data_IF_736132864713
#
_entry.id   IF_736132864713
#
_cell.length_a   1.000
_cell.length_b   1.000
_cell.length_c   1.000
_cell.angle_alpha   90.00
_cell.angle_beta   90.00
_cell.angle_gamma   90.00
#
_symmetry.space_group_name_H-M   'P 1'
#
loop_
_entity.id
_entity.type
_entity.pdbx_description
1 polymer ?
#
# COMPACT_ATOMS: atom_id res chain seq x y z
N UNK A 1 -8.44 8.33 -19.82
CA UNK A 1 -9.86 7.53 -19.14
C UNK A 1 -10.07 6.06 -19.80
N UNK A 2 -9.91 5.24 -18.87
CA UNK A 2 -10.30 3.74 -19.71
C UNK A 2 -11.47 3.31 -19.85
N UNK A 3 -11.72 2.29 -20.69
CA UNK A 3 -12.85 2.41 -21.77
C UNK A 3 -13.67 1.22 -20.92
N UNK A 4 -15.42 1.26 -20.93
CA UNK A 4 -15.96 0.22 -20.36
C UNK A 4 -15.76 -1.17 -20.18
N UNK A 5 -15.08 -1.51 -21.16
CA UNK A 5 -14.51 -2.94 -21.12
C UNK A 5 -13.28 -3.14 -20.55
N UNK A 6 -12.22 -2.32 -20.45
CA UNK A 6 -10.93 -2.16 -19.04
C UNK A 6 -11.53 -2.29 -18.05
N UNK A 7 -12.35 -1.23 -17.86
CA UNK A 7 -12.76 -1.12 -16.21
C UNK A 7 -13.70 -2.04 -16.13
N UNK A 8 -14.39 -2.85 -16.55
CA UNK A 8 -15.08 -4.55 -16.39
C UNK A 8 -14.07 -5.56 -16.29
N UNK A 9 -13.28 -5.46 -17.19
CA UNK A 9 -12.32 -6.42 -17.01
C UNK A 9 -11.48 -6.03 -15.73
N UNK A 10 -10.85 -5.11 -15.57
CA UNK A 10 -10.33 -4.76 -13.95
C UNK A 10 -10.91 -5.08 -13.02
N UNK A 11 -12.35 -4.91 -12.46
CA UNK A 11 -13.39 -5.38 -11.33
C UNK A 11 -13.06 -7.19 -11.35
N UNK A 12 -13.48 -7.72 -12.94
CA UNK A 12 -13.05 -8.97 -12.57
C UNK A 12 -12.02 -9.78 -12.20
N UNK A 13 -10.66 -9.17 -13.04
CA UNK A 13 -9.36 -9.40 -12.24
C UNK A 13 -9.45 -9.30 -10.98
N UNK A 14 -9.93 -8.32 -10.19
CA UNK A 14 -9.77 -8.20 -8.45
C UNK A 14 -10.32 -9.53 -7.97
N UNK A 15 -11.36 -9.86 -8.28
CA UNK A 15 -11.79 -11.30 -7.47
C UNK A 15 -10.81 -12.25 -7.89
N UNK A 16 -10.09 -12.45 -9.23
CA UNK A 16 -9.23 -13.75 -9.27
C UNK A 16 -7.93 -13.56 -9.01
N UNK A 17 -7.70 -12.37 -8.53
CA UNK A 17 -6.20 -12.72 -8.09
C UNK A 17 -5.84 -13.53 -6.78
N UNK A 18 -4.65 -13.49 -7.17
CA UNK A 18 -4.17 -14.46 -5.69
C UNK A 18 -2.77 -13.59 -5.57
N UNK A 19 -3.05 -12.58 -4.71
CA UNK A 19 -1.77 -11.49 -4.44
C UNK A 19 -1.13 -12.48 -3.68
N UNK A 20 0.23 -12.19 -3.89
CA UNK A 20 1.06 -11.18 -4.41
C UNK A 20 1.24 -11.51 -5.78
N UNK A 21 1.00 -12.64 -6.38
CA UNK A 21 1.55 -12.93 -7.80
C UNK A 21 1.40 -12.48 -8.99
N UNK A 22 0.03 -12.04 -9.17
CA UNK A 22 -0.73 -11.33 -10.03
C UNK A 22 -0.39 -10.32 -9.83
N UNK A 23 0.17 -9.29 -8.96
CA UNK A 23 0.22 -8.12 -9.01
C UNK A 23 1.75 -7.54 -10.00
N UNK A 24 2.66 -8.93 -10.54
CA UNK A 24 3.45 -8.63 -11.09
C UNK A 24 3.04 -8.43 -12.57
N UNK A 25 2.07 -8.95 -12.94
CA UNK A 25 1.51 -8.54 -14.19
C UNK A 25 0.99 -7.17 -14.39
N UNK A 26 0.49 -6.26 -13.35
CA UNK A 26 -0.24 -5.11 -13.24
C UNK A 26 0.91 -4.14 -13.80
N UNK A 27 2.40 -4.75 -13.65
CA UNK A 27 3.32 -3.90 -13.68
C UNK A 27 3.84 -3.48 -15.43
N UNK A 28 2.98 -4.69 -16.06
CA UNK A 28 3.47 -4.52 -17.40
C UNK A 28 2.15 -3.49 -18.54
N UNK A 29 0.96 -2.92 -17.31
CA UNK A 29 -0.02 -2.60 -18.35
C UNK A 29 -0.02 -0.87 -17.90
N UNK A 30 0.94 -0.14 -17.47
CA UNK A 30 1.37 1.12 -17.19
C UNK A 30 0.39 1.98 -16.44
N UNK A 31 0.89 3.31 -16.23
CA UNK A 31 0.31 4.07 -14.92
C UNK A 31 -1.36 4.18 -14.97
N UNK A 32 -1.58 4.12 -16.28
CA UNK A 32 -3.41 4.22 -16.48
C UNK A 32 -4.15 3.34 -15.51
N UNK A 33 -3.47 1.93 -14.68
CA UNK A 33 -4.26 1.24 -14.11
C UNK A 33 -3.98 1.66 -12.63
N UNK A 34 -2.99 2.44 -12.05
CA UNK A 34 -3.37 3.00 -11.03
C UNK A 34 -4.85 4.13 -10.40
N UNK A 35 -4.75 4.88 -11.65
CA UNK A 35 -5.74 6.12 -11.89
C UNK A 35 -7.30 5.29 -12.13
N UNK A 36 -7.54 4.29 -13.00
CA UNK A 36 -8.72 3.20 -12.63
C UNK A 36 -8.76 2.85 -11.26
N UNK A 37 -7.88 2.00 -10.85
CA UNK A 37 -8.11 1.17 -9.34
C UNK A 37 -8.59 2.49 -8.12
N UNK A 38 -8.23 3.34 -8.21
CA UNK A 38 -8.38 4.68 -7.33
C UNK A 38 -9.69 5.15 -7.42
N UNK A 39 -10.18 5.07 -9.06
CA UNK A 39 -11.59 5.25 -9.22
C UNK A 39 -12.72 4.22 -9.37
N UNK A 40 -12.54 3.08 -8.97
CA UNK A 40 -12.97 2.04 -8.51
C UNK A 40 -13.44 2.19 -7.16
N UNK A 41 -12.32 1.98 -6.32
CA UNK A 41 -12.31 1.97 -4.99
C UNK A 41 -13.46 3.13 -4.37
N UNK A 42 -13.23 4.59 -4.91
CA UNK A 42 -13.95 5.30 -4.40
C UNK A 42 -15.83 5.36 -5.06
N UNK A 43 -15.68 4.50 -5.92
CA UNK A 43 -17.21 4.11 -6.60
C UNK A 43 -17.92 3.61 -5.33
N UNK A 44 -17.22 2.82 -4.69
CA UNK A 44 -17.52 1.97 -3.50
C UNK A 44 -18.50 0.32 -3.71
N UNK A 45 -17.91 0.27 -4.93
CA UNK A 45 -19.30 -1.15 -5.84
C UNK A 45 -18.39 -2.27 -5.28
N UNK A 46 -17.27 -2.37 -4.58
CA UNK A 46 -16.53 -3.35 -4.31
C UNK A 46 -16.49 -4.19 -3.24
N UNK A 47 -16.58 -5.81 -3.67
CA UNK A 47 -16.72 -6.63 -2.52
C UNK A 47 -15.77 -6.66 -1.46
N UNK A 48 -15.78 -6.94 -0.11
CA UNK A 48 -14.58 -6.93 0.48
C UNK A 48 -12.84 -6.87 0.11
N UNK A 49 -13.03 -8.69 -0.47
CA UNK A 49 -11.89 -9.09 -1.16
C UNK A 49 -11.56 -8.34 -2.34
N UNK A 50 -12.10 -7.58 -2.98
CA UNK A 50 -11.98 -6.76 -4.34
C UNK A 50 -11.47 -5.58 -4.24
N UNK A 51 -11.66 -5.04 -2.73
CA UNK A 51 -11.13 -3.72 -2.25
C UNK A 51 -9.54 -3.90 -1.65
N UNK A 52 -9.53 -5.30 -0.75
CA UNK A 52 -8.15 -5.89 -0.06
C UNK A 52 -7.66 -5.94 -1.20
N UNK A 53 -7.95 -6.51 -2.72
CA UNK A 53 -7.15 -6.66 -3.61
C UNK A 53 -6.59 -5.93 -4.21
N UNK A 54 -7.46 -4.53 -4.60
CA UNK A 54 -7.18 -3.17 -5.25
C UNK A 54 -6.32 -2.53 -4.66
N UNK A 55 -6.28 -2.58 -3.07
CA UNK A 55 -5.21 -1.76 -1.95
C UNK A 55 -3.89 -2.34 -2.09
N UNK A 56 -4.07 -3.69 -2.36
CA UNK A 56 -2.72 -3.72 -2.53
C UNK A 56 -2.16 -4.07 -3.86
N UNK A 57 -2.68 -4.45 -5.17
CA UNK A 57 -2.22 -3.38 -6.25
C UNK A 57 -1.75 -1.84 -6.18
N UNK A 58 -2.63 -1.00 -5.92
CA UNK A 58 -2.57 0.24 -6.01
C UNK A 58 -0.94 0.39 -4.73
N UNK A 59 -0.99 -0.29 -3.83
CA UNK A 59 0.74 -0.79 -3.32
C UNK A 59 1.88 -0.88 -4.07
N UNK A 60 1.58 -1.49 -5.10
CA UNK A 60 2.41 -2.38 -5.97
C UNK A 60 2.61 -1.03 -7.03
N UNK A 61 1.82 -0.49 -7.61
CA UNK A 61 1.65 0.32 -8.64
C UNK A 61 1.67 1.85 -8.29
N UNK A 62 1.80 2.54 -7.13
CA UNK A 62 2.43 3.39 -6.49
C UNK A 62 4.30 3.34 -6.43
N UNK A 63 4.77 2.36 -6.38
CA UNK A 63 6.36 1.91 -6.62
C UNK A 63 6.70 2.54 -8.49
N UNK A 64 5.97 2.67 -9.21
CA UNK A 64 6.25 2.83 -10.42
C UNK A 64 7.23 4.03 -10.76
N UNK A 65 7.85 4.36 -11.49
CA UNK A 65 8.93 5.43 -11.61
C UNK A 65 8.35 6.63 -12.42
N UNK A 66 8.17 7.98 -11.90
CA UNK A 66 7.96 8.73 -12.18
C UNK A 66 6.81 9.80 -11.33
N UNK A 67 5.59 9.16 -10.81
CA UNK A 67 5.34 9.74 -9.84
C UNK A 67 4.74 9.00 -8.31
N UNK A 68 6.07 8.85 -7.92
CA UNK A 68 6.01 8.04 -6.39
C UNK A 68 5.42 8.48 -5.27
N UNK A 69 5.91 10.07 -5.35
CA UNK A 69 5.10 10.75 -3.72
C UNK A 69 3.79 10.46 -4.00
N UNK A 70 3.04 11.34 -5.40
CA UNK A 70 2.16 11.77 -5.62
C UNK A 70 0.75 10.59 -5.82
N UNK A 71 1.29 9.22 -5.88
CA UNK A 71 0.72 8.08 -5.70
C UNK A 71 0.60 7.52 -4.35
N UNK A 72 1.66 7.70 -3.47
CA UNK A 72 1.64 7.22 -2.32
C UNK A 72 0.91 8.31 -1.47
N UNK A 73 0.50 9.48 -1.49
CA UNK A 73 -0.47 10.07 -1.09
C UNK A 73 -2.23 9.49 -1.23
N UNK A 74 -1.97 9.76 -2.03
CA UNK A 74 -3.68 9.17 -2.54
C UNK A 74 -3.73 7.52 -2.04
N UNK A 75 -2.63 6.61 -2.10
CA UNK A 75 -2.82 5.28 -1.43
C UNK A 75 -3.33 5.59 0.26
N UNK A 76 -1.82 6.62 0.60
CA UNK A 76 -2.45 7.06 2.31
C UNK A 76 -3.94 7.39 2.46
N UNK A 77 -4.10 8.02 1.47
CA UNK A 77 -5.80 8.46 1.83
C UNK A 77 -6.84 7.16 1.60
N UNK A 78 -6.47 6.63 0.69
CA UNK A 78 -7.67 5.43 0.64
C UNK A 78 -7.41 4.39 1.45
N UNK A 79 -6.46 4.10 1.81
CA UNK A 79 -6.33 3.21 3.22
C UNK A 79 -7.11 3.51 4.59
N UNK A 80 -7.12 4.72 4.71
CA UNK A 80 -7.53 5.22 5.69
C UNK A 80 -9.03 5.50 5.53
N UNK A 81 -9.86 5.90 4.58
CA UNK A 81 -11.05 6.07 3.70
C UNK A 81 -11.62 4.63 3.83
N UNK A 82 -11.15 3.59 3.31
CA UNK A 82 -11.20 2.78 3.07
C UNK A 82 -11.91 1.28 4.29
N UNK A 83 -11.52 2.17 5.60
CA UNK A 83 -11.17 0.94 6.81
C UNK A 83 -12.87 1.81 7.97
N UNK A 84 -13.32 2.49 7.12
CA UNK A 84 -14.65 3.08 7.70
C UNK A 84 -15.73 2.13 7.72
N UNK A 85 -15.76 1.09 8.36
CA UNK A 85 -16.38 -0.50 7.72
C UNK A 85 -16.23 -1.72 8.38
N UNK A 86 -16.75 -2.57 9.01
CA UNK A 86 -16.34 -3.34 10.27
C UNK A 86 -15.66 -4.70 9.32
N UNK A 87 -15.09 -4.41 8.42
CA UNK A 87 -14.55 -5.75 8.19
C UNK A 87 -13.04 -5.97 8.51
N UNK A 88 -12.62 -6.62 9.37
CA UNK A 88 -11.32 -6.74 9.62
C UNK A 88 -9.85 -7.13 8.78
N UNK A 89 -10.67 -7.82 7.75
CA UNK A 89 -9.91 -8.33 6.70
C UNK A 89 -8.83 -7.18 5.87
N UNK A 90 -10.28 -6.17 5.73
CA UNK A 90 -9.77 -4.95 5.11
C UNK A 90 -9.18 -3.75 6.09
N UNK A 91 -9.40 -3.24 7.16
CA UNK A 91 -8.71 -2.96 8.06
C UNK A 91 -6.85 -3.46 8.32
N UNK A 92 -7.02 -4.61 8.42
CA UNK A 92 -5.62 -5.05 8.30
C UNK A 92 -4.71 -5.22 7.27
N UNK A 93 -5.76 -5.40 5.78
CA UNK A 93 -4.64 -5.28 4.48
C UNK A 93 -4.71 -3.88 4.42
N UNK A 94 -5.25 -2.34 5.20
CA UNK A 94 -4.70 -0.84 4.54
C UNK A 94 -3.87 -0.97 5.63
N UNK A 95 -3.20 -1.66 6.64
CA UNK A 95 -2.16 -1.31 8.11
C UNK A 95 -1.28 -2.03 7.19
N UNK A 96 -1.27 -3.32 6.49
CA UNK A 96 -0.10 -3.42 5.96
C UNK A 96 0.26 -2.75 4.51
N UNK A 97 -0.02 -2.38 3.94
CA UNK A 97 -0.21 -1.72 2.88
C UNK A 97 0.50 -0.44 3.01
N UNK A 98 0.15 0.65 4.30
CA UNK A 98 0.91 1.52 4.77
C UNK A 98 2.05 1.14 5.72
N UNK A 99 2.18 0.45 5.92
CA UNK A 99 3.72 -0.65 6.29
C UNK A 99 4.26 -0.57 5.27
N UNK A 100 4.12 -1.28 4.31
CA UNK A 100 4.61 -1.62 3.05
C UNK A 100 5.33 -0.46 2.91
N UNK A 101 4.23 0.72 1.98
CA UNK A 101 4.49 1.95 1.70
C UNK A 101 6.06 2.55 2.51
N UNK A 102 5.57 2.01 3.58
CA UNK A 102 6.97 3.14 4.73
C UNK A 102 8.28 2.37 4.28
N UNK A 103 8.25 1.47 3.96
CA UNK A 103 9.56 0.79 3.94
C UNK A 103 10.17 0.67 3.04
N UNK A 104 9.52 0.90 1.55
CA UNK A 104 9.79 0.93 0.52
C UNK A 104 10.44 2.54 0.02
N UNK A 105 9.39 3.50 0.54
CA UNK A 105 9.74 4.92 0.70
C UNK A 105 11.68 5.00 1.66
N UNK A 106 11.63 4.30 2.97
CA UNK A 106 13.09 4.00 2.96
C UNK A 106 14.15 3.23 2.52
N UNK A 107 13.83 2.70 1.16
CA UNK A 107 14.52 1.69 0.58
C UNK A 107 14.99 2.87 -0.94
N UNK A 108 14.21 3.48 -1.07
CA UNK A 108 14.81 4.85 -1.91
C UNK A 108 15.42 5.78 -1.59
N UNK A 109 16.51 6.08 -1.82
CA UNK A 109 17.28 6.90 -1.71
C UNK A 109 17.04 8.53 -1.51
N UNK A 110 16.21 9.18 -2.21
CA UNK A 110 16.03 10.33 -2.59
C UNK A 110 14.77 10.47 -1.13
N UNK A 111 14.55 9.89 -0.39
CA UNK A 111 13.03 9.59 0.19
C UNK A 111 13.55 9.61 2.07
N UNK A 112 15.12 8.27 1.94
CA UNK A 112 15.03 8.20 2.76
C UNK A 112 16.17 8.79 3.78
N UNK A 113 16.10 10.31 3.38
CA UNK A 113 16.64 11.66 4.11
C UNK A 113 15.04 12.33 5.29
N UNK A 114 13.79 11.35 4.68
CA UNK A 114 12.73 12.65 5.02
C UNK A 114 11.99 11.43 6.35
N UNK A 115 12.73 10.07 6.81
CA UNK A 115 12.26 9.66 7.50
C UNK A 115 12.96 9.32 8.84
N UNK A 116 11.73 9.26 10.02
CA UNK A 116 12.69 9.58 11.43
C UNK A 116 11.82 8.70 12.23
N UNK A 117 12.58 7.92 12.76
CA UNK A 117 12.03 7.04 14.07
C UNK A 117 10.44 7.22 14.99
N UNK A 118 10.11 8.45 14.98
CA UNK A 118 8.97 9.30 15.30
C UNK A 118 8.02 8.74 14.46
N UNK A 119 7.98 9.21 12.92
CA UNK A 119 7.25 9.04 11.85
C UNK A 119 6.91 7.43 11.88
N UNK A 120 8.26 6.38 12.06
CA UNK A 120 7.67 4.80 11.76
C UNK A 120 6.73 4.73 13.02
N UNK A 121 6.97 5.18 14.25
CA UNK A 121 6.25 5.03 15.57
C UNK A 121 4.92 5.58 15.53
N UNK A 122 4.76 7.12 14.94
CA UNK A 122 3.22 7.31 14.66
C UNK A 122 2.61 6.52 13.75
N UNK A 123 3.07 5.96 12.44
CA UNK A 123 2.75 5.37 11.23
C UNK A 123 2.23 3.78 12.24
N UNK A 124 3.19 2.93 12.99
CA UNK A 124 2.86 1.90 13.67
C UNK A 124 1.55 2.30 14.39
N UNK A 125 1.43 2.98 15.72
CA UNK A 125 0.12 3.39 16.59
C UNK A 125 -1.17 3.30 15.31
N UNK A 126 -1.07 4.39 14.16
CA UNK A 126 -1.94 3.86 13.43
C UNK A 126 -2.28 3.00 12.80
N UNK A 127 -1.61 2.13 12.51
CA UNK A 127 -1.56 1.07 11.70
C UNK A 127 -2.23 -0.40 12.62
N UNK A 128 -1.68 -0.29 13.93
CA UNK A 128 -2.27 -0.53 15.11
C UNK A 128 -4.00 -1.05 15.00
N UNK A 129 -3.72 0.71 15.01
CA UNK A 129 -5.55 1.04 15.40
C UNK A 129 -6.28 0.40 14.41
N UNK A 130 -5.59 -0.02 12.70
CA UNK A 130 -6.00 -0.76 11.80
C UNK A 130 -6.23 -1.68 12.17
N UNK A 131 -5.84 -2.82 13.33
CA UNK A 131 -6.04 -4.18 13.35
C UNK A 131 -4.33 -4.86 13.12
N UNK A 132 -3.67 -3.95 12.50
CA UNK A 132 -2.02 -4.80 12.27
C UNK A 132 -1.88 -5.64 13.60
N UNK A 133 -1.63 -6.75 13.36
CA UNK A 133 -1.11 -7.62 14.40
C UNK A 133 0.21 -7.43 14.99
N UNK A 134 0.91 -7.84 16.63
CA UNK A 134 2.06 -7.33 17.39
C UNK A 134 2.83 -8.22 16.57
N UNK A 135 2.70 -9.20 15.85
CA UNK A 135 3.88 -9.56 14.84
C UNK A 135 4.00 -9.35 13.50
N UNK A 136 3.09 -8.85 13.22
CA UNK A 136 3.62 -7.74 11.83
C UNK A 136 4.34 -6.45 12.33
N UNK A 137 4.23 -5.48 13.81
CA UNK A 137 4.66 -4.65 13.90
C UNK A 137 5.84 -4.87 14.33
N UNK A 138 6.22 -6.09 15.44
CA UNK A 138 7.26 -6.19 15.45
C UNK A 138 8.11 -6.56 14.51
N UNK A 139 8.00 -7.10 13.71
CA UNK A 139 9.05 -7.66 12.28
C UNK A 139 9.51 -6.03 11.40
N UNK A 140 8.60 -5.74 11.93
CA UNK A 140 8.67 -3.99 10.78
C UNK A 140 9.72 -3.23 11.49
N UNK A 141 9.21 -2.77 13.28
CA UNK A 141 10.53 -2.15 14.03
C UNK A 141 11.50 -2.81 14.09
N UNK A 142 11.44 -4.41 14.30
CA UNK A 142 12.72 -4.94 14.00
C UNK A 142 14.23 -4.57 12.41
N UNK A 143 12.87 -4.78 11.47
CA UNK A 143 13.84 -4.25 10.01
C UNK A 143 13.94 -2.83 10.02
N UNK A 144 13.43 -2.24 10.72
CA UNK A 144 13.69 -0.69 10.31
C UNK A 144 15.19 -0.23 11.46
N UNK A 145 14.67 -1.34 12.98
CA UNK A 145 16.23 -0.93 13.49
C UNK A 145 17.70 -1.13 12.97
N UNK A 146 17.40 -2.69 12.26
CA UNK A 146 18.53 -3.14 11.38
C UNK A 146 19.03 -2.09 10.53
N UNK A 147 18.02 -1.65 9.89
CA UNK A 147 18.28 -0.93 8.55
C UNK A 147 19.23 0.34 8.72
N UNK A 148 18.56 0.76 10.12
CA UNK A 148 19.58 2.26 10.80
C UNK A 148 20.46 2.12 11.48
N UNK A 149 20.47 0.73 12.01
CA UNK A 149 21.89 0.51 12.96
C UNK A 149 23.23 0.24 12.08
N UNK A 150 22.68 -0.64 11.01
CA UNK A 150 23.60 -0.75 9.63
C UNK A 150 23.95 0.95 8.88
N UNK A 151 23.26 1.94 9.56
CA UNK A 151 23.72 3.39 9.35
C UNK A 151 24.96 3.93 10.17
N UNK A 152 24.52 3.66 11.34
CA UNK A 152 26.01 4.42 12.15
C UNK A 152 27.14 4.26 11.91
N UNK A 153 28.26 5.08 11.59
CA UNK A 153 29.81 5.57 10.99
C UNK A 153 29.85 4.53 12.36
N UNK A 154 30.87 3.14 11.91
CA UNK A 154 31.77 2.98 13.01
C UNK A 154 32.73 3.82 13.47
N UNK A 155 32.29 4.12 14.73
CA UNK A 155 33.39 5.00 15.32
C UNK A 155 34.92 4.47 15.46
#
# INVERSE_FOLDING_TARGET
MMDAKAHRWLVNELDKWRVPVDLLELRKRGPEVFDALVEILEQGQLSARQRVNALWALSELSLYRGTFLARNTVLTRLAKTLVVGDEQELREAAARVLVHQFFQQVGHADLRPLLSAEELKSLLERAEALGLSDEVRDGVWSSFNRDTARRRPSE
#
